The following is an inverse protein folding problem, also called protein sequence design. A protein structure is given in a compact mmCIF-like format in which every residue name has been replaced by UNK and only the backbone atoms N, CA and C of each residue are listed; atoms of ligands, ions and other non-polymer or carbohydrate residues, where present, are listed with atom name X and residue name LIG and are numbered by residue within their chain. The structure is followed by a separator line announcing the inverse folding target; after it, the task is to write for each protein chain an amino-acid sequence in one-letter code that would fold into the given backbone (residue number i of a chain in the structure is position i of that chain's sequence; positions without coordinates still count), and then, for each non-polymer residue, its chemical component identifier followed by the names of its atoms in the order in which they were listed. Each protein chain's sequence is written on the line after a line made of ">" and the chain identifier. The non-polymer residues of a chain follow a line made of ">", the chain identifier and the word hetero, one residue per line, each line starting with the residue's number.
data_IF_985607931867
#
_entry.id   IF_985607931867
#
_cell.length_a   1.000
_cell.length_b   1.000
_cell.length_c   1.000
_cell.angle_alpha   90.00
_cell.angle_beta   90.00
_cell.angle_gamma   90.00
#
_symmetry.space_group_name_H-M   'P 1'
#
loop_
_entity.id
_entity.type
_entity.pdbx_description
1 polymer ?
#
# COMPACT_ATOMS: atom_id res chain seq x y z
N UNK A 1 59.68 10.79 -25.37
CA UNK A 1 59.79 11.55 -24.91
C UNK A 1 58.94 12.40 -24.67
N UNK A 2 58.65 13.24 -23.39
CA UNK A 2 58.27 14.25 -22.51
C UNK A 2 57.69 14.16 -21.20
N UNK A 3 58.41 14.46 -20.01
CA UNK A 3 57.88 14.73 -18.60
C UNK A 3 57.38 15.82 -18.44
N UNK A 4 56.60 15.81 -17.76
CA UNK A 4 55.99 17.19 -16.82
C UNK A 4 54.67 16.36 -15.42
N UNK A 5 55.54 16.01 -14.12
CA UNK A 5 55.52 17.08 -13.14
C UNK A 5 54.58 17.63 -12.82
N UNK A 6 53.69 16.72 -12.06
CA UNK A 6 52.96 17.93 -10.72
C UNK A 6 53.45 17.22 -9.08
N UNK A 7 54.61 17.46 -8.58
CA UNK A 7 54.33 17.41 -7.15
C UNK A 7 53.40 17.77 -6.73
N UNK A 8 53.40 17.75 -5.40
CA UNK A 8 52.97 18.70 -4.07
C UNK A 8 52.26 17.41 -3.21
N UNK A 9 53.05 16.88 -2.25
CA UNK A 9 53.59 16.60 -1.15
C UNK A 9 52.79 17.13 -0.13
N UNK A 10 52.14 15.82 0.42
CA UNK A 10 51.74 16.10 1.54
C UNK A 10 52.54 15.86 2.72
N UNK A 11 52.10 16.91 3.80
CA UNK A 11 53.31 17.36 5.15
C UNK A 11 52.28 18.30 6.09
N UNK A 12 52.33 17.70 7.12
CA UNK A 12 52.10 18.37 8.75
C UNK A 12 51.96 19.25 8.72
N UNK A 13 50.40 19.90 9.50
CA UNK A 13 50.89 20.50 11.07
C UNK A 13 49.93 20.87 11.69
N UNK A 14 49.92 21.03 13.10
CA UNK A 14 48.75 21.15 13.94
C UNK A 14 48.36 22.47 14.32
N UNK A 15 47.45 23.13 14.83
CA UNK A 15 47.16 23.78 16.11
C UNK A 15 45.56 24.05 15.91
N UNK A 16 45.01 24.36 16.81
CA UNK A 16 43.15 24.16 17.40
C UNK A 16 43.23 25.59 16.96
N UNK A 17 42.28 25.89 16.66
CA UNK A 17 41.48 27.24 16.81
C UNK A 17 39.71 26.62 17.91
N UNK A 18 39.58 27.35 18.65
CA UNK A 18 37.83 27.29 19.52
C UNK A 18 37.03 28.04 18.43
N UNK A 19 35.98 27.47 18.49
CA UNK A 19 34.81 28.01 18.28
C UNK A 19 33.45 26.61 17.91
N UNK A 20 33.12 26.31 18.96
CA UNK A 20 31.50 26.07 19.09
C UNK A 20 30.66 25.99 18.04
N UNK A 21 29.84 24.79 18.09
CA UNK A 21 28.94 24.50 16.45
C UNK A 21 28.86 23.40 16.77
N UNK A 22 27.29 23.00 18.15
CA UNK A 22 25.88 22.47 18.17
C UNK A 22 25.89 20.97 16.59
N UNK A 23 25.93 20.17 16.08
CA UNK A 23 24.87 18.75 17.21
C UNK A 23 25.18 17.12 16.49
N UNK A 24 25.62 17.09 17.78
CA UNK A 24 25.32 15.29 17.67
C UNK A 24 23.92 14.85 16.82
N UNK A 25 24.01 14.81 15.49
CA UNK A 25 23.51 13.77 15.07
C UNK A 25 23.14 12.17 15.46
N UNK A 26 22.99 12.20 17.02
CA UNK A 26 22.31 10.38 17.39
C UNK A 26 21.67 10.09 16.50
N UNK A 27 22.31 9.22 15.03
CA UNK A 27 21.05 7.73 14.73
C UNK A 27 20.67 7.51 15.25
N UNK A 28 19.49 7.82 16.34
CA UNK A 28 18.80 6.30 17.47
C UNK A 28 17.75 5.94 16.15
N UNK A 29 18.78 4.60 15.50
CA UNK A 29 18.31 3.32 15.34
C UNK A 29 17.81 3.07 16.32
N UNK A 30 16.88 3.01 17.02
CA UNK A 30 16.10 2.44 18.31
C UNK A 30 16.03 1.12 17.97
N UNK A 31 17.00 0.12 18.34
CA UNK A 31 16.84 -1.22 18.06
C UNK A 31 15.89 -1.21 19.41
N UNK A 32 14.49 -1.86 18.98
CA UNK A 32 13.86 -2.21 20.21
C UNK A 32 13.86 -3.48 21.31
N UNK A 33 14.00 -3.07 22.17
CA UNK A 33 14.56 -3.95 22.92
C UNK A 33 13.61 -4.93 23.58
N UNK A 34 13.79 -5.80 23.80
CA UNK A 34 12.57 -6.93 24.00
C UNK A 34 11.81 -6.61 25.31
N UNK A 35 12.21 -5.65 26.14
CA UNK A 35 11.65 -5.19 27.13
C UNK A 35 11.59 -3.39 27.33
N UNK A 36 11.06 -2.98 26.11
CA UNK A 36 10.40 -1.56 26.17
C UNK A 36 8.87 -2.26 26.62
N UNK A 37 8.81 -1.36 27.45
CA UNK A 37 7.17 -1.20 28.21
C UNK A 37 6.46 -0.39 26.91
N UNK A 38 5.56 -0.52 26.56
CA UNK A 38 4.56 0.76 25.46
C UNK A 38 3.89 1.33 26.41
N UNK A 39 4.34 2.63 26.13
CA UNK A 39 4.33 3.99 27.01
C UNK A 39 2.68 4.41 26.07
N UNK A 40 1.71 4.26 26.73
CA UNK A 40 0.09 4.80 26.55
C UNK A 40 0.46 6.48 26.01
N UNK A 41 1.47 7.49 26.03
CA UNK A 41 1.61 8.68 26.14
C UNK A 41 2.78 8.84 24.98
N UNK A 42 2.76 7.51 24.30
CA UNK A 42 4.27 7.99 23.12
C UNK A 42 3.38 8.97 21.89
N UNK A 43 3.51 10.35 21.69
CA UNK A 43 3.19 10.73 20.45
C UNK A 43 3.62 9.86 19.50
N UNK A 44 2.42 9.52 18.40
CA UNK A 44 2.82 8.90 17.08
C UNK A 44 3.00 10.70 16.53
N UNK A 45 4.44 10.61 15.99
CA UNK A 45 4.50 12.15 15.25
C UNK A 45 4.06 12.26 14.14
N UNK A 46 3.29 13.35 14.19
CA UNK A 46 2.90 13.61 13.05
C UNK A 46 3.26 13.92 11.46
N UNK A 47 2.80 13.11 10.88
CA UNK A 47 4.11 12.80 9.81
C UNK A 47 4.49 11.70 9.64
N UNK A 48 4.08 10.70 10.37
CA UNK A 48 3.78 9.32 9.96
C UNK A 48 2.51 9.42 9.03
N UNK A 49 2.84 8.64 7.22
CA UNK A 49 2.15 8.88 6.26
C UNK A 49 0.60 8.06 7.12
N UNK A 50 -0.23 8.85 7.11
CA UNK A 50 -1.83 7.94 7.27
C UNK A 50 -1.29 6.69 6.41
N UNK A 51 -1.06 5.50 6.92
CA UNK A 51 -0.65 4.71 6.32
C UNK A 51 -2.88 4.15 5.76
N UNK A 52 -2.92 4.23 4.04
CA UNK A 52 -4.06 4.43 3.43
C UNK A 52 -4.76 3.23 3.55
N UNK A 53 -5.03 2.50 3.97
CA UNK A 53 -5.39 0.77 4.49
C UNK A 53 -6.92 1.01 3.33
N UNK A 54 -7.07 0.51 2.25
CA UNK A 54 -8.05 -0.07 1.83
C UNK A 54 -7.71 -1.97 2.01
N UNK A 55 -9.12 -2.36 2.39
CA UNK A 55 -9.78 -3.68 2.65
C UNK A 55 -9.63 -4.57 1.73
N UNK A 56 -8.65 -4.93 0.78
CA UNK A 56 -9.14 -5.86 -0.05
C UNK A 56 -9.30 -7.66 0.47
N UNK A 57 -10.48 -8.57 0.40
CA UNK A 57 -10.23 -9.81 0.92
C UNK A 57 -9.60 -10.84 -0.51
N UNK A 58 -9.21 -11.79 -0.07
CA UNK A 58 -8.78 -12.87 -0.49
C UNK A 58 -9.86 -14.21 -1.03
N UNK A 59 -10.69 -13.94 -0.73
CA UNK A 59 -11.89 -15.20 -0.69
C UNK A 59 -13.21 -14.61 -0.54
N UNK A 60 -14.05 -15.25 -1.39
CA UNK A 60 -15.59 -14.91 -1.16
C UNK A 60 -16.47 -16.36 -1.29
N UNK A 61 -18.00 -16.07 -1.06
CA UNK A 61 -18.89 -16.99 -1.18
C UNK A 61 -19.59 -17.03 -1.75
N UNK A 62 -20.30 -16.73 -2.66
CA UNK A 62 -21.42 -16.42 -3.27
C UNK A 62 -22.58 -17.54 -3.25
N UNK A 63 -22.93 -17.65 -1.97
CA UNK A 63 -23.75 -19.03 -1.68
C UNK A 63 -25.10 -18.49 -0.91
N UNK A 64 -25.50 -17.07 -0.94
CA UNK A 64 -26.73 -16.09 -0.67
C UNK A 64 -27.05 -16.23 0.87
N UNK A 65 -26.07 -16.56 2.20
CA UNK A 65 -26.16 -16.46 3.26
C UNK A 65 -26.22 -14.74 3.90
N UNK A 66 -25.41 -14.12 2.99
CA UNK A 66 -25.49 -12.59 3.73
C UNK A 66 -24.04 -12.54 4.16
N UNK A 67 -23.02 -13.57 3.85
CA UNK A 67 -21.70 -13.27 4.46
C UNK A 67 -20.86 -13.52 3.31
N UNK A 68 -20.01 -12.82 3.46
CA UNK A 68 -19.16 -12.39 2.26
C UNK A 68 -19.47 -13.28 0.23
N UNK A 69 -20.91 -12.60 0.00
CA UNK A 69 -21.49 -13.12 -1.16
C UNK A 69 -20.75 -11.99 -1.99
N UNK A 70 -20.03 -10.99 -1.71
CA UNK A 70 -20.03 -10.06 -2.70
C UNK A 70 -18.44 -10.08 -2.41
N UNK A 71 -17.54 -9.83 -3.75
CA UNK A 71 -16.56 -9.18 -3.89
C UNK A 71 -16.21 -7.96 -3.42
N UNK A 72 -16.31 -7.41 -2.04
CA UNK A 72 -16.37 -6.40 -1.79
C UNK A 72 -15.00 -6.05 -1.09
N UNK A 73 -14.82 -4.55 -2.00
CA UNK A 73 -13.67 -3.59 -1.40
C UNK A 73 -14.19 -3.02 -0.23
N UNK A 74 -13.21 -2.64 0.83
CA UNK A 74 -13.73 -1.97 1.99
C UNK A 74 -12.06 -0.75 2.59
N UNK A 75 -13.15 0.58 3.27
CA UNK A 75 -12.11 1.31 3.58
C UNK A 75 -12.85 1.83 4.74
N UNK A 76 -11.62 2.63 5.46
CA UNK A 76 -12.07 3.17 6.88
C UNK A 76 -13.27 4.04 6.93
N UNK A 77 -13.95 4.06 7.95
CA UNK A 77 -15.15 5.17 8.09
C UNK A 77 -14.64 6.36 8.21
N UNK A 78 -15.34 7.37 6.94
CA UNK A 78 -14.88 8.61 7.22
C UNK A 78 -14.02 9.19 5.80
N UNK A 79 -12.79 7.87 5.58
CA UNK A 79 -12.80 7.74 4.16
C UNK A 79 -12.78 8.01 2.84
N UNK A 80 -12.81 9.44 2.29
CA UNK A 80 -14.02 9.27 0.50
C UNK A 80 -12.74 8.48 -0.14
N UNK A 81 -12.58 7.66 -0.35
CA UNK A 81 -12.45 6.75 -1.53
C UNK A 81 -13.40 6.63 -3.07
N UNK A 82 -12.75 6.72 -3.96
CA UNK A 82 -13.49 6.38 -5.26
C UNK A 82 -12.13 5.17 -5.71
N UNK A 83 -13.01 4.31 -6.73
CA UNK A 83 -12.25 3.17 -7.33
C UNK A 83 -12.64 3.84 -8.58
N UNK A 84 -11.50 4.33 -9.13
CA UNK A 84 -10.92 4.61 -10.83
C UNK A 84 -11.71 3.72 -11.68
N UNK A 85 -10.99 2.73 -11.37
CA UNK A 85 -10.76 1.10 -12.30
C UNK A 85 -11.05 0.03 -11.40
N UNK A 86 -11.85 -1.04 -11.79
CA UNK A 86 -11.94 -1.96 -11.14
C UNK A 86 -12.42 -3.56 -12.41
N UNK A 87 -11.19 -4.20 -12.41
CA UNK A 87 -11.46 -5.60 -13.31
C UNK A 87 -11.00 -6.74 -12.49
N UNK A 88 -11.40 -7.81 -13.09
CA UNK A 88 -11.41 -9.08 -12.61
C UNK A 88 -11.26 -9.82 -13.81
N UNK A 89 -10.46 -10.80 -13.91
CA UNK A 89 -9.92 -11.80 -14.94
C UNK A 89 -10.09 -13.29 -14.58
N UNK A 90 -10.55 -13.92 -15.29
CA UNK A 90 -10.21 -15.36 -15.46
C UNK A 90 -8.89 -15.87 -15.55
N UNK A 91 -8.96 -17.46 -15.26
CA UNK A 91 -7.14 -17.63 -15.36
C UNK A 91 -6.92 -18.05 -16.93
N UNK A 92 -7.87 -17.26 -17.95
CA UNK A 92 -7.09 -17.21 -19.19
C UNK A 92 -7.05 -15.85 -19.61
N UNK A 93 -6.96 -14.78 -18.82
CA UNK A 93 -7.18 -13.41 -19.33
C UNK A 93 -8.38 -12.95 -19.87
N UNK A 94 -9.29 -13.64 -19.77
CA UNK A 94 -10.59 -12.99 -20.07
C UNK A 94 -11.26 -11.84 -19.00
N UNK A 95 -11.42 -10.39 -19.01
CA UNK A 95 -11.78 -9.41 -18.32
C UNK A 95 -13.78 -9.93 -17.82
N UNK A 96 -14.14 -10.75 -16.99
CA UNK A 96 -15.23 -11.42 -16.29
C UNK A 96 -16.03 -9.93 -15.47
N UNK A 97 -15.74 -9.01 -15.04
CA UNK A 97 -15.87 -7.70 -14.23
C UNK A 97 -15.14 -7.13 -14.39
N UNK A 98 -15.91 -5.48 -14.67
CA UNK A 98 -15.49 -4.33 -15.04
C UNK A 98 -16.33 -3.48 -14.01
N UNK A 99 -15.85 -2.17 -13.49
CA UNK A 99 -16.44 -1.00 -12.96
C UNK A 99 -15.29 -0.08 -12.80
N UNK A 100 -15.80 1.16 -13.54
CA UNK A 100 -15.50 2.85 -13.16
C UNK A 100 -15.79 3.53 -12.04
N UNK A 101 -15.70 4.43 -11.92
CA UNK A 101 -16.10 5.70 -10.91
C UNK A 101 -17.18 4.91 -9.82
N UNK A 102 -16.97 4.04 -9.06
CA UNK A 102 -17.61 3.47 -8.10
C UNK A 102 -16.74 3.79 -6.58
N UNK A 103 -18.01 4.51 -5.74
CA UNK A 103 -17.80 4.53 -4.68
C UNK A 103 -17.46 3.26 -3.69
N UNK A 104 -16.54 3.16 -2.46
CA UNK A 104 -16.68 2.38 -1.89
C UNK A 104 -17.54 2.53 -0.33
N UNK A 105 -18.60 1.68 -0.88
CA UNK A 105 -19.81 2.40 -0.15
C UNK A 105 -20.86 0.25 -0.12
N UNK A 106 -21.84 -0.08 0.63
CA UNK A 106 -22.92 -1.14 0.31
C UNK A 106 -23.21 -0.70 -0.89
N UNK A 107 -22.94 -1.77 -1.64
CA UNK A 107 -24.09 -2.03 -3.30
C UNK A 107 -24.23 -3.37 -3.88
N UNK A 108 -25.02 -3.28 -4.57
CA UNK A 108 -25.21 -4.61 -5.51
C UNK A 108 -24.12 -4.97 -6.41
N UNK A 109 -23.37 -3.44 -6.65
CA UNK A 109 -22.55 -3.34 -8.38
C UNK A 109 -21.26 -3.99 -7.81
N UNK A 110 -20.96 -4.83 -6.67
CA UNK A 110 -19.80 -5.26 -6.49
C UNK A 110 -19.83 -6.90 -7.21
N UNK A 111 -19.03 -7.29 -7.24
CA UNK A 111 -18.63 -9.06 -7.87
C UNK A 111 -19.46 -10.29 -7.65
N UNK A 112 -20.40 -10.68 -7.74
CA UNK A 112 -20.94 -11.84 -7.45
C UNK A 112 -20.30 -13.39 -7.75
N UNK A 113 -19.45 -13.13 -8.22
CA UNK A 113 -18.66 -14.34 -9.00
C UNK A 113 -19.47 -14.57 -10.31
N UNK A 114 -20.54 -13.68 -10.75
CA UNK A 114 -21.28 -14.16 -12.27
C UNK A 114 -20.36 -13.83 -13.11
N UNK A 115 -20.45 -14.21 -14.65
CA UNK A 115 -20.04 -13.61 -15.95
C UNK A 115 -21.60 -14.06 -16.94
N UNK A 116 -21.72 -12.79 -17.94
CA UNK A 116 -22.57 -12.66 -18.52
C UNK A 116 -23.81 -13.97 -18.74
N UNK A 117 -24.81 -13.50 -16.98
CA UNK A 117 -25.53 -14.04 -16.37
C UNK A 117 -25.47 -15.52 -15.99
N UNK A 118 -23.97 -15.94 -15.86
CA UNK A 118 -23.98 -17.52 -15.30
C UNK A 118 -22.59 -17.49 -14.06
N UNK A 119 -23.14 -17.84 -13.49
CA UNK A 119 -22.69 -18.61 -12.17
C UNK A 119 -20.91 -18.98 -12.84
N UNK A 120 -20.00 -18.62 -12.38
CA UNK A 120 -18.94 -18.89 -12.71
C UNK A 120 -18.04 -20.25 -11.52
N UNK A 121 -17.68 -21.17 -12.28
CA UNK A 121 -17.09 -22.22 -11.46
C UNK A 121 -15.58 -21.81 -10.30
N UNK A 122 -16.01 -22.24 -9.21
CA UNK A 122 -15.06 -21.89 -8.24
C UNK A 122 -13.25 -22.10 -8.71
N UNK A 123 -12.74 -20.86 -7.81
CA UNK A 123 -10.95 -20.96 -8.50
C UNK A 123 -10.61 -19.40 -8.37
N UNK A 124 -9.43 -19.42 -8.87
CA UNK A 124 -9.21 -18.15 -8.25
C UNK A 124 -8.91 -17.15 -9.84
N UNK A 125 -9.12 -16.21 -8.96
CA UNK A 125 -9.60 -15.18 -10.46
C UNK A 125 -8.51 -13.54 -10.00
N UNK A 126 -8.02 -13.23 -11.07
CA UNK A 126 -6.75 -11.77 -10.88
C UNK A 126 -7.72 -10.77 -10.70
N UNK A 127 -7.09 -9.77 -10.02
CA UNK A 127 -8.05 -8.66 -10.23
C UNK A 127 -6.72 -7.40 -10.26
N UNK A 128 -7.05 -6.13 -11.00
CA UNK A 128 -6.57 -4.45 -10.90
C UNK A 128 -7.86 -3.74 -10.56
N UNK A 129 -7.17 -3.09 -9.66
CA UNK A 129 -8.26 -1.83 -8.60
C UNK A 129 -7.06 -0.81 -8.92
N UNK A 130 -7.79 0.61 -9.40
CA UNK A 130 -7.18 1.63 -9.21
C UNK A 130 -7.93 2.52 -8.31
N UNK A 131 -7.66 3.14 -7.06
CA UNK A 131 -8.20 3.67 -6.15
C UNK A 131 -7.39 5.32 -6.22
N UNK A 132 -8.48 6.52 -6.15
CA UNK A 132 -8.19 7.52 -5.96
C UNK A 132 -8.35 8.18 -4.20
N UNK A 133 -8.11 8.30 -3.36
CA UNK A 133 -8.33 9.04 -2.36
C UNK A 133 -8.65 10.60 -2.33
N UNK A 134 -9.32 11.10 -1.08
CA UNK A 134 -9.63 12.27 -0.97
C UNK A 134 -8.85 13.66 -1.45
N UNK A 135 -7.46 12.99 -0.64
CA UNK A 135 -6.21 14.20 -0.68
C UNK A 135 -5.44 13.98 -2.50
N UNK A 136 -6.12 13.34 -3.25
CA UNK A 136 -6.11 13.29 -4.56
C UNK A 136 -5.19 11.97 -5.14
N UNK A 137 -4.27 11.73 -3.82
CA UNK A 137 -3.23 10.33 -4.34
C UNK A 137 -4.17 9.17 -4.71
N UNK A 138 -3.26 8.35 -5.71
CA UNK A 138 -3.97 7.32 -6.73
C UNK A 138 -2.90 6.03 -6.33
N UNK A 139 -3.56 5.34 -5.70
CA UNK A 139 -2.98 3.97 -5.56
C UNK A 139 -3.34 2.98 -6.24
N UNK A 140 -2.66 2.09 -6.85
CA UNK A 140 -3.07 0.39 -7.61
C UNK A 140 -2.91 -0.54 -6.56
N UNK A 141 -3.86 -1.47 -6.48
CA UNK A 141 -3.73 -2.84 -6.15
C UNK A 141 -3.65 -3.60 -7.32
N UNK A 142 -2.97 -5.53 -7.36
CA UNK A 142 -3.09 -6.09 -7.92
C UNK A 142 -3.14 -7.34 -6.89
N UNK A 143 -3.90 -8.05 -7.15
CA UNK A 143 -3.32 -9.39 -6.71
C UNK A 143 -4.85 -10.47 -7.12
N UNK A 144 -5.05 -11.17 -6.43
CA UNK A 144 -5.95 -12.73 -6.59
C UNK A 144 -6.98 -12.54 -5.64
N UNK A 145 -8.25 -13.10 -6.16
CA UNK A 145 -9.15 -13.44 -5.15
C UNK A 145 -9.81 -14.64 -5.39
N UNK A 146 -10.17 -15.76 -4.37
CA UNK A 146 -10.62 -17.08 -4.35
C UNK A 146 -12.36 -17.05 -4.26
N UNK A 147 -12.64 -17.66 -5.55
CA UNK A 147 -14.47 -17.55 -5.17
C UNK A 147 -14.30 -19.16 -4.84
N UNK A 148 -15.46 -19.35 -4.31
CA UNK A 148 -15.91 -20.85 -3.32
C UNK A 148 -17.20 -21.13 -3.48
N UNK A 149 -17.97 -22.37 -3.09
CA UNK A 149 -19.05 -22.49 -2.89
C UNK A 149 -19.25 -23.31 -1.94
#
# INVERSE_FOLDING_TARGET
>A
MRITLLFIICILSTLGLSGQGFYSRSSTTGSLQPNDSFNPTDSIPAGAAADIHVYIPNIFSPNGDGTNDLFQIQAPVGDQVMITRFFIFDKRGTNVYSRYNMPIAPSEDWWDGSYKNFNMSPGVFAYYLEVQFSNGERKTFKGNVTLVR
#
